data_IF_869999013931
#
_entry.id   IF_869999013931
#
_cell.length_a   1.000
_cell.length_b   1.000
_cell.length_c   1.000
_cell.angle_alpha   90.00
_cell.angle_beta   90.00
_cell.angle_gamma   90.00
#
_symmetry.space_group_name_H-M   'P 1'
#
loop_
_entity.id
_entity.type
_entity.pdbx_description
1 polymer ?
#
# COMPACT_ATOMS: atom_id res chain seq x y z
N UNK A 1 -24.53 42.99 -31.43
CA UNK A 1 -24.05 42.65 -30.18
C UNK A 1 -23.13 40.98 -30.20
N UNK A 2 -22.36 41.08 -31.52
CA UNK A 2 -21.39 40.44 -31.65
C UNK A 2 -20.01 40.73 -30.96
N UNK A 3 -19.48 39.65 -30.05
CA UNK A 3 -18.61 40.03 -29.51
C UNK A 3 -18.28 39.93 -27.84
N UNK A 4 -17.48 38.61 -27.65
CA UNK A 4 -16.67 38.78 -26.61
C UNK A 4 -17.81 37.89 -25.55
N UNK A 5 -18.14 36.56 -25.70
CA UNK A 5 -18.35 35.00 -25.35
C UNK A 5 -17.92 34.09 -26.34
N UNK A 6 -17.48 33.18 -26.02
CA UNK A 6 -16.89 32.00 -27.42
C UNK A 6 -16.40 32.28 -28.23
N UNK A 7 -15.25 31.86 -27.77
CA UNK A 7 -13.96 31.21 -29.10
C UNK A 7 -12.72 31.63 -28.24
N UNK A 8 -12.27 31.00 -27.28
CA UNK A 8 -10.75 30.53 -27.00
C UNK A 8 -10.50 30.36 -28.21
N UNK A 9 -9.52 30.41 -29.33
CA UNK A 9 -9.34 30.42 -30.58
C UNK A 9 -8.55 28.77 -30.40
N UNK A 10 -8.47 28.17 -31.01
CA UNK A 10 -7.82 26.48 -31.32
C UNK A 10 -6.23 27.23 -30.93
N UNK A 11 -6.00 28.13 -31.35
CA UNK A 11 -4.57 28.44 -31.29
C UNK A 11 -4.33 28.55 -29.43
N UNK A 12 -5.15 29.43 -28.84
CA UNK A 12 -4.99 29.41 -27.51
C UNK A 12 -4.87 28.52 -26.41
N UNK A 13 -5.69 27.67 -27.02
CA UNK A 13 -6.27 26.21 -26.36
C UNK A 13 -4.90 25.33 -26.95
N UNK A 14 -4.40 25.20 -28.01
CA UNK A 14 -3.09 24.83 -28.26
C UNK A 14 -1.68 25.60 -27.33
N UNK A 15 -1.97 26.46 -27.69
CA UNK A 15 -0.90 27.33 -26.26
C UNK A 15 -0.49 27.06 -24.77
N UNK A 16 -2.23 27.15 -24.46
CA UNK A 16 -2.34 26.53 -23.28
C UNK A 16 -1.95 25.02 -22.33
N UNK A 17 -2.46 24.03 -23.88
CA UNK A 17 -1.96 22.82 -23.95
C UNK A 17 -0.64 22.62 -23.70
N UNK A 18 -0.23 23.37 -24.89
CA UNK A 18 1.81 23.66 -24.75
C UNK A 18 2.48 23.59 -23.58
N UNK A 19 1.58 24.76 -22.76
CA UNK A 19 2.34 25.58 -21.82
C UNK A 19 2.14 24.44 -20.45
N UNK A 20 0.53 23.26 -20.90
CA UNK A 20 0.79 22.52 -20.06
C UNK A 20 1.82 21.18 -19.94
N UNK A 21 2.34 21.41 -20.96
CA UNK A 21 3.42 20.18 -21.58
C UNK A 21 4.60 20.52 -21.56
N UNK A 22 5.00 21.16 -19.88
CA UNK A 22 6.32 21.73 -19.77
C UNK A 22 6.48 20.44 -18.62
N UNK A 23 7.62 20.06 -19.55
CA UNK A 23 8.46 18.71 -18.58
C UNK A 23 8.67 18.90 -17.46
N UNK A 24 8.04 17.84 -16.75
CA UNK A 24 8.58 17.31 -15.27
C UNK A 24 9.71 17.51 -15.14
N UNK A 25 9.33 18.25 -13.85
CA UNK A 25 10.77 18.26 -12.60
C UNK A 25 11.59 17.85 -12.61
N UNK A 26 12.95 17.77 -12.33
CA UNK A 26 14.28 17.38 -11.99
C UNK A 26 13.82 15.60 -11.85
N UNK A 27 13.80 14.40 -12.14
CA UNK A 27 14.15 13.75 -11.82
C UNK A 27 15.40 13.61 -10.57
N UNK A 28 14.71 13.22 -9.53
CA UNK A 28 14.98 13.08 -8.32
C UNK A 28 15.04 11.22 -7.84
N UNK A 29 15.46 10.55 -8.70
CA UNK A 29 15.45 9.09 -8.88
C UNK A 29 16.50 8.09 -9.33
N UNK A 30 17.70 8.63 -8.17
CA UNK A 30 19.38 8.36 -8.77
C UNK A 30 19.19 7.58 -7.51
N UNK A 31 18.85 7.78 -7.11
CA UNK A 31 18.54 7.48 -5.05
C UNK A 31 17.72 6.69 -4.64
N UNK A 32 17.46 5.99 -5.54
CA UNK A 32 16.05 4.76 -5.06
C UNK A 32 16.43 4.06 -3.36
N UNK A 33 15.65 3.34 -2.78
CA UNK A 33 15.41 3.09 -1.67
C UNK A 33 16.30 2.44 -1.46
N UNK A 34 17.70 2.68 -0.71
CA UNK A 34 19.17 1.45 -0.41
C UNK A 34 19.28 1.46 1.34
N UNK A 35 19.66 0.32 1.52
CA UNK A 35 20.32 0.33 2.86
C UNK A 35 21.06 1.26 3.31
N UNK A 36 21.41 1.92 4.51
CA UNK A 36 22.02 2.93 4.87
C UNK A 36 23.87 1.50 4.76
N UNK A 37 24.83 2.77 4.24
CA UNK A 37 26.01 1.39 4.10
C UNK A 37 27.03 1.93 5.07
N UNK A 38 26.67 2.87 5.91
CA UNK A 38 27.43 2.87 6.99
C UNK A 38 27.53 2.24 8.40
N UNK A 39 28.46 1.95 8.99
CA UNK A 39 29.26 1.13 9.91
C UNK A 39 28.29 1.15 10.83
N UNK A 40 27.78 2.15 11.59
CA UNK A 40 27.19 2.41 12.78
C UNK A 40 25.44 2.15 12.26
N UNK A 41 25.10 1.88 11.08
CA UNK A 41 23.43 1.74 10.42
C UNK A 41 23.68 0.40 10.39
N UNK A 42 24.66 -0.23 9.99
CA UNK A 42 24.93 -1.90 9.74
C UNK A 42 24.20 -2.91 10.72
N UNK A 43 23.03 -3.76 10.87
CA UNK A 43 23.59 -4.72 11.52
C UNK A 43 24.52 -5.59 11.94
N UNK A 44 24.81 -5.81 12.78
CA UNK A 44 26.32 -6.40 13.02
C UNK A 44 25.52 -7.82 12.55
N UNK A 45 26.86 -8.42 12.12
CA UNK A 45 26.66 -10.18 11.37
C UNK A 45 26.83 -10.83 12.83
N UNK A 46 25.58 -11.13 13.54
CA UNK A 46 25.04 -12.08 13.94
C UNK A 46 26.10 -13.58 14.40
N UNK A 47 27.07 -13.54 15.20
CA UNK A 47 27.12 -15.11 15.45
C UNK A 47 25.94 -15.99 15.45
N UNK A 48 26.21 -16.96 14.47
CA UNK A 48 24.73 -17.92 14.17
C UNK A 48 23.85 -18.00 14.87
N UNK A 49 22.54 -17.77 14.15
CA UNK A 49 20.99 -17.66 14.95
C UNK A 49 21.09 -18.90 16.08
N UNK A 50 20.69 -18.19 16.94
CA UNK A 50 20.25 -19.53 18.74
C UNK A 50 19.78 -20.69 17.77
N UNK A 51 20.34 -22.16 18.15
CA UNK A 51 19.83 -23.39 18.10
C UNK A 51 18.18 -23.37 17.75
N UNK A 52 17.36 -24.04 16.70
CA UNK A 52 16.44 -24.51 16.94
C UNK A 52 15.52 -24.74 18.33
N UNK A 53 14.36 -24.23 18.64
CA UNK A 53 13.57 -24.69 19.58
C UNK A 53 13.56 -26.58 19.33
N UNK A 54 13.65 -27.23 20.39
CA UNK A 54 13.41 -28.87 20.27
C UNK A 54 11.77 -29.18 20.50
N UNK A 55 11.69 -29.98 19.18
CA UNK A 55 9.76 -30.18 19.08
C UNK A 55 9.69 -30.71 20.57
N UNK A 56 8.75 -30.70 21.20
CA UNK A 56 8.22 -31.44 22.11
C UNK A 56 7.45 -32.63 21.92
N UNK A 57 7.01 -34.03 22.53
CA UNK A 57 6.41 -34.77 21.70
C UNK A 57 4.97 -34.60 21.42
N UNK A 58 4.75 -34.87 20.48
CA UNK A 58 2.98 -34.78 20.47
C UNK A 58 2.70 -36.10 21.57
N UNK A 59 1.72 -35.20 22.34
CA UNK A 59 0.60 -35.69 23.23
C UNK A 59 -0.27 -36.53 21.98
N UNK A 60 0.04 -37.96 22.17
CA UNK A 60 -1.22 -39.04 21.91
C UNK A 60 -2.44 -38.81 22.26
N UNK A 61 -2.57 -37.75 23.37
CA UNK A 61 -4.11 -38.37 24.46
C UNK A 61 -4.93 -37.91 23.64
N UNK A 62 -4.89 -36.41 23.12
CA UNK A 62 -6.36 -35.96 22.70
C UNK A 62 -6.10 -34.94 21.32
N UNK A 63 -6.49 -36.05 20.23
CA UNK A 63 -6.70 -35.43 18.79
C UNK A 63 -7.68 -34.24 19.16
N UNK A 64 -6.98 -32.96 18.52
CA UNK A 64 -7.71 -31.97 19.26
C UNK A 64 -9.19 -32.24 18.01
N UNK A 65 -10.33 -32.26 17.94
CA UNK A 65 -11.67 -32.29 16.88
C UNK A 65 -11.26 -31.22 16.71
N UNK A 66 -11.80 -31.06 15.22
CA UNK A 66 -12.31 -29.86 14.46
C UNK A 66 -13.34 -29.02 15.59
N UNK A 67 -13.36 -27.94 15.54
CA UNK A 67 -14.68 -27.23 16.19
C UNK A 67 -15.61 -27.60 15.13
N UNK A 68 -16.62 -27.83 15.96
CA UNK A 68 -18.05 -28.12 15.61
C UNK A 68 -18.37 -27.38 14.38
N UNK A 69 -18.31 -25.65 14.78
CA UNK A 69 -19.26 -24.64 14.06
C UNK A 69 -18.30 -24.62 12.79
N UNK A 70 -17.24 -25.20 12.28
CA UNK A 70 -16.11 -24.36 11.67
C UNK A 70 -14.86 -23.56 12.44
N UNK A 71 -13.74 -23.27 11.97
CA UNK A 71 -12.92 -22.07 12.85
C UNK A 71 -13.32 -21.06 12.39
N UNK A 72 -13.98 -20.61 11.15
CA UNK A 72 -14.23 -19.57 10.66
C UNK A 72 -15.56 -19.08 11.13
N UNK A 73 -15.99 -17.89 11.49
CA UNK A 73 -17.59 -17.48 11.78
C UNK A 73 -17.31 -16.17 10.84
N UNK A 74 -17.92 -16.14 9.32
CA UNK A 74 -17.44 -15.09 8.88
C UNK A 74 -18.81 -13.75 9.31
N UNK A 75 -18.37 -12.77 9.78
CA UNK A 75 -18.82 -11.21 10.06
C UNK A 75 -20.86 -11.57 9.66
N UNK A 76 -21.29 -11.25 9.89
CA UNK A 76 -22.67 -11.49 9.17
C UNK A 76 -22.42 -10.12 7.97
N UNK A 77 -22.76 -10.93 6.44
CA UNK A 77 -22.20 -9.87 5.55
C UNK A 77 -23.69 -9.13 5.85
N UNK A 78 -24.60 -9.49 5.20
CA UNK A 78 -25.52 -8.73 5.55
C UNK A 78 -25.55 -7.34 6.61
N UNK A 79 -25.30 -7.53 7.61
CA UNK A 79 -24.58 -6.65 8.23
C UNK A 79 -23.34 -5.21 7.48
N UNK A 80 -22.90 -5.87 7.16
CA UNK A 80 -21.03 -5.42 6.47
C UNK A 80 -21.43 -5.04 5.21
N UNK A 81 -22.49 -4.95 4.46
CA UNK A 81 -22.87 -4.18 3.38
C UNK A 81 -24.38 -3.01 3.77
N UNK A 82 -25.01 -3.50 5.03
CA UNK A 82 -26.11 -2.00 5.57
C UNK A 82 -24.80 -0.82 6.53
N UNK A 83 -24.01 -1.39 6.26
CA UNK A 83 -22.76 -0.11 7.04
C UNK A 83 -22.90 0.91 5.94
N UNK A 84 -22.91 2.00 5.82
CA UNK A 84 -23.01 3.20 5.44
C UNK A 84 -21.55 3.28 4.91
N UNK A 85 -21.02 3.95 3.45
CA UNK A 85 -19.97 4.09 3.00
C UNK A 85 -18.92 4.67 4.13
N UNK A 86 -17.91 4.51 4.72
CA UNK A 86 -17.03 5.18 5.50
C UNK A 86 -16.26 5.64 4.35
N UNK A 87 -16.42 7.41 4.28
CA UNK A 87 -15.06 8.32 3.82
C UNK A 87 -13.93 8.01 4.42
N UNK A 88 -12.73 7.51 4.12
CA UNK A 88 -11.66 7.68 4.91
C UNK A 88 -11.11 9.17 4.70
N UNK A 89 -10.97 9.88 5.09
CA UNK A 89 -10.14 10.91 4.80
C UNK A 89 -8.30 10.48 4.42
N UNK A 90 -8.15 11.08 2.92
CA UNK A 90 -6.69 10.66 2.61
C UNK A 90 -5.76 11.91 3.42
N UNK A 91 -4.55 11.17 3.83
CA UNK A 91 -3.92 11.91 4.74
C UNK A 91 -3.49 13.61 4.17
#
# INVERSE_FOLDING_TARGET
MQGLVMLLTERELVALVTLMEGEKGAYYDEVGCATPRRCECQIPVASLPPPPPKKKPFALGRKRVPPKNGYFHPPDLDLFFAMAPRRQACA
#
